data_IF_611679741487
#
_entry.id   IF_611679741487
#
_cell.length_a   1.000
_cell.length_b   1.000
_cell.length_c   1.000
_cell.angle_alpha   90.00
_cell.angle_beta   90.00
_cell.angle_gamma   90.00
#
_symmetry.space_group_name_H-M   'P 1'
#
loop_
_entity.id
_entity.type
_entity.pdbx_description
1 polymer ?
#
# COMPACT_ATOMS: atom_id res chain seq x y z
N UNK A 1 5.92 0.98 -33.41
CA UNK A 1 6.51 1.31 -31.85
C UNK A 1 7.88 1.44 -31.41
N UNK A 2 8.48 2.03 -30.73
CA UNK A 2 9.36 2.69 -30.18
C UNK A 2 9.52 2.69 -29.07
N UNK A 3 9.57 1.39 -27.68
CA UNK A 3 9.49 1.44 -26.87
C UNK A 3 10.71 -0.10 -26.21
N UNK A 4 11.09 0.18 -25.62
CA UNK A 4 12.32 -0.98 -25.05
C UNK A 4 12.03 -1.21 -23.53
N UNK A 5 11.75 -2.26 -23.45
CA UNK A 5 11.80 -2.98 -21.82
C UNK A 5 13.07 -3.76 -21.17
N UNK A 6 13.56 -3.21 -19.69
CA UNK A 6 14.80 -3.51 -19.28
C UNK A 6 13.91 -4.11 -18.02
N UNK A 7 14.22 -5.50 -17.74
CA UNK A 7 13.47 -6.30 -16.87
C UNK A 7 14.44 -6.30 -16.01
N UNK A 8 16.05 -6.35 -16.41
CA UNK A 8 17.06 -6.67 -15.88
C UNK A 8 17.46 -5.88 -14.94
N UNK A 9 17.23 -4.70 -14.44
CA UNK A 9 17.21 -3.64 -13.45
C UNK A 9 17.04 -3.97 -12.22
N UNK A 10 17.25 -3.44 -11.34
CA UNK A 10 17.34 -3.63 -9.79
C UNK A 10 15.89 -3.04 -8.87
N UNK A 11 14.92 -3.22 -8.26
CA UNK A 11 14.04 -2.69 -7.49
C UNK A 11 14.83 -1.63 -7.09
N UNK A 12 14.04 -0.28 -6.44
CA UNK A 12 14.51 0.57 -5.70
C UNK A 12 16.11 1.28 -6.36
N UNK A 13 16.86 0.97 -7.32
CA UNK A 13 17.52 1.56 -7.79
C UNK A 13 17.33 2.49 -9.26
N UNK A 14 18.09 3.55 -8.73
CA UNK A 14 17.56 4.58 -10.24
C UNK A 14 18.42 4.56 -11.07
N UNK A 15 17.55 3.78 -12.23
CA UNK A 15 18.32 3.93 -13.57
C UNK A 15 18.39 5.29 -14.65
N UNK A 16 19.27 5.73 -15.18
CA UNK A 16 19.25 6.46 -16.48
C UNK A 16 19.39 5.68 -17.74
N UNK A 17 18.58 6.86 -18.73
CA UNK A 17 18.45 5.77 -19.80
C UNK A 17 19.02 7.34 -20.73
N UNK A 18 19.18 7.06 -21.88
CA UNK A 18 19.89 8.23 -23.03
C UNK A 18 19.56 6.91 -24.65
N UNK A 19 18.79 7.85 -25.17
CA UNK A 19 18.97 6.80 -26.54
C UNK A 19 19.66 7.53 -28.15
N UNK A 20 20.15 7.19 -28.57
CA UNK A 20 21.02 7.60 -29.77
C UNK A 20 20.47 7.10 -31.06
N UNK A 21 20.46 7.52 -32.29
CA UNK A 21 20.11 6.72 -33.72
C UNK A 21 20.77 6.14 -34.17
N UNK A 22 21.39 5.00 -34.67
CA UNK A 22 22.03 4.88 -35.69
C UNK A 22 21.92 4.11 -37.01
N UNK A 23 22.67 4.70 -37.75
CA UNK A 23 22.47 4.75 -39.15
C UNK A 23 23.84 4.19 -40.13
N UNK A 24 23.49 3.94 -41.43
CA UNK A 24 24.86 3.36 -42.10
C UNK A 24 25.87 4.20 -42.29
N UNK A 25 25.87 5.84 -41.84
CA UNK A 25 27.38 6.67 -41.72
C UNK A 25 27.93 6.40 -39.94
N UNK A 26 26.52 6.16 -39.33
CA UNK A 26 27.30 6.10 -37.33
C UNK A 26 26.25 6.48 -36.47
N UNK A 27 26.76 6.10 -35.16
CA UNK A 27 25.39 6.91 -34.43
C UNK A 27 25.59 8.23 -34.35
N UNK A 28 24.17 8.78 -33.57
CA UNK A 28 24.11 10.51 -33.80
C UNK A 28 23.71 10.92 -32.59
N UNK A 29 23.80 11.77 -32.01
CA UNK A 29 23.63 12.21 -30.35
C UNK A 29 22.93 11.76 -29.77
N UNK A 30 22.94 11.77 -28.60
CA UNK A 30 22.14 11.08 -27.60
C UNK A 30 21.24 12.01 -27.28
N UNK A 31 20.25 11.60 -26.91
CA UNK A 31 19.04 12.57 -26.06
C UNK A 31 19.62 13.24 -24.57
N UNK A 32 19.03 14.15 -24.19
CA UNK A 32 18.79 13.96 -22.87
C UNK A 32 18.36 13.14 -21.76
N UNK A 33 19.40 12.90 -20.67
CA UNK A 33 19.06 11.49 -19.53
C UNK A 33 18.23 11.37 -18.95
N UNK A 34 17.05 10.44 -18.95
CA UNK A 34 15.57 10.43 -18.49
C UNK A 34 15.98 9.12 -17.20
N UNK A 35 15.04 9.27 -16.31
CA UNK A 35 15.86 8.30 -15.13
C UNK A 35 14.28 7.62 -14.87
N UNK A 36 14.41 6.17 -14.28
CA UNK A 36 13.64 5.25 -13.95
C UNK A 36 13.83 4.65 -12.64
N UNK A 37 13.23 4.85 -11.52
CA UNK A 37 13.47 4.07 -10.26
C UNK A 37 12.16 2.85 -9.99
N UNK A 38 12.59 1.67 -10.72
CA UNK A 38 11.47 0.49 -10.86
C UNK A 38 11.32 -0.03 -9.50
N UNK A 39 9.92 -0.17 -8.87
CA UNK A 39 9.59 -0.45 -7.62
C UNK A 39 8.90 -1.88 -8.05
N UNK A 40 9.36 -2.82 -6.94
CA UNK A 40 8.55 -4.21 -7.31
C UNK A 40 7.02 -3.30 -6.51
N UNK A 41 6.00 -3.55 -7.83
CA UNK A 41 4.42 -3.49 -7.50
C UNK A 41 4.20 -5.15 -6.39
N UNK A 42 4.42 -4.38 -4.99
CA UNK A 42 3.67 -5.12 -4.08
C UNK A 42 2.30 -6.04 -4.80
N UNK A 43 2.49 -6.93 -4.46
CA UNK A 43 1.15 -7.76 -5.04
C UNK A 43 0.06 -7.19 -3.13
N UNK A 44 -0.31 -6.34 -3.50
CA UNK A 44 -1.55 -6.10 -2.90
C UNK A 44 -2.31 -7.07 -3.92
N UNK A 45 -2.53 -7.84 -4.11
CA UNK A 45 -3.78 -8.70 -4.30
C UNK A 45 -4.43 -7.91 -2.85
N UNK A 46 -5.34 -7.53 -3.99
CA UNK A 46 -6.11 -6.24 -3.07
C UNK A 46 -7.75 -7.11 -2.88
N UNK A 47 -7.38 -8.74 -2.24
CA UNK A 47 -8.47 -8.96 -1.16
C UNK A 47 -8.11 -8.37 -0.01
N UNK A 48 -9.08 -7.27 -0.63
CA UNK A 48 -8.99 -6.44 1.16
C UNK A 48 -9.56 -7.49 2.09
N UNK A 49 -8.74 -7.89 3.01
CA UNK A 49 -8.59 -8.53 4.05
C UNK A 49 -9.07 -7.58 5.00
N UNK A 50 -10.75 -7.46 4.67
CA UNK A 50 -11.67 -6.22 5.53
C UNK A 50 -10.84 -5.60 6.57
N UNK A 51 -10.52 -4.50 7.01
CA UNK A 51 -10.61 -3.35 8.04
C UNK A 51 -11.34 -4.23 9.64
N UNK A 52 -10.60 -5.03 9.99
CA UNK A 52 -10.76 -5.56 11.24
C UNK A 52 -10.68 -4.82 12.49
N UNK A 53 -11.94 -4.03 12.73
CA UNK A 53 -11.62 -3.25 14.03
C UNK A 53 -11.99 -4.07 14.89
N UNK A 54 -11.36 -5.68 14.74
CA UNK A 54 -12.08 -6.33 16.16
C UNK A 54 -11.30 -6.17 16.77
N UNK A 55 -10.64 -5.27 17.57
CA UNK A 55 -10.42 -4.69 18.55
C UNK A 55 -11.60 -3.44 19.28
N UNK A 56 -11.68 -2.69 18.68
CA UNK A 56 -12.81 -1.80 18.45
C UNK A 56 -14.21 -2.55 18.98
N UNK A 57 -14.68 -3.79 18.33
CA UNK A 57 -15.75 -4.53 18.80
C UNK A 57 -15.74 -5.36 20.44
N UNK A 58 -14.77 -5.73 20.67
CA UNK A 58 -14.30 -6.49 21.99
C UNK A 58 -14.20 -4.97 22.88
N UNK A 59 -14.08 -3.90 22.26
CA UNK A 59 -13.95 -2.62 23.39
C UNK A 59 -15.53 -2.32 23.83
N UNK A 60 -16.16 -2.34 22.83
CA UNK A 60 -17.98 -1.57 22.76
C UNK A 60 -18.36 -2.63 23.06
N UNK A 61 -18.20 -3.87 22.96
CA UNK A 61 -19.30 -4.87 23.66
C UNK A 61 -18.77 -5.15 25.03
N UNK A 62 -17.67 -5.27 25.98
CA UNK A 62 -17.32 -4.82 27.45
C UNK A 62 -17.59 -3.82 28.11
N UNK A 63 -17.86 -2.63 27.37
CA UNK A 63 -18.67 -1.19 27.68
C UNK A 63 -19.94 -1.80 28.04
N UNK A 64 -20.99 -2.36 26.95
CA UNK A 64 -22.00 -2.60 27.17
C UNK A 64 -22.34 -3.78 28.22
N UNK A 65 -21.33 -4.51 28.44
CA UNK A 65 -21.72 -5.46 29.84
C UNK A 65 -21.91 -4.61 30.99
N UNK A 66 -20.35 -3.78 30.83
CA UNK A 66 -20.42 -3.52 32.03
C UNK A 66 -21.70 -2.28 32.76
N UNK A 67 -21.95 -1.58 31.23
CA UNK A 67 -23.39 -0.46 31.29
C UNK A 67 -24.55 -1.30 31.97
N UNK A 68 -24.42 -2.86 31.04
CA UNK A 68 -25.78 -3.57 31.89
C UNK A 68 -25.58 -3.62 33.13
N UNK A 69 -24.50 -4.39 33.92
CA UNK A 69 -24.18 -5.01 34.75
C UNK A 69 -24.28 -3.94 35.89
N UNK A 70 -23.94 -2.75 35.72
CA UNK A 70 -24.11 -1.03 36.19
C UNK A 70 -25.57 -0.95 36.76
N UNK A 71 -25.92 -1.14 35.59
CA UNK A 71 -27.85 -0.59 35.67
C UNK A 71 -28.39 -1.76 36.73
N UNK A 72 -27.92 -3.19 36.03
CA UNK A 72 -28.60 -3.82 36.79
C UNK A 72 -28.24 -3.89 38.80
N UNK A 73 -27.50 -3.28 39.08
CA UNK A 73 -26.59 -3.41 40.06
C UNK A 73 -27.37 -1.86 40.75
N UNK A 74 -27.44 -1.32 39.96
CA UNK A 74 -27.88 0.04 40.32
C UNK A 74 -29.79 -0.11 40.60
N UNK A 75 -30.26 -0.69 40.26
CA UNK A 75 -32.16 -0.52 40.36
C UNK A 75 -31.95 -2.12 41.06
N UNK A 76 -31.07 -2.95 41.84
CA UNK A 76 -31.34 -3.31 42.73
C UNK A 76 -30.65 -2.95 44.15
N UNK A 77 -29.48 -1.48 43.84
CA UNK A 77 -29.82 -0.75 44.87
C UNK A 77 -30.97 0.11 45.43
N UNK A 78 -31.43 0.77 44.33
CA UNK A 78 -32.89 1.09 44.56
C UNK A 78 -33.54 0.99 45.13
N UNK A 79 -33.75 -0.86 45.56
CA UNK A 79 -34.97 -1.50 45.56
C UNK A 79 -34.83 -1.95 47.41
N UNK A 80 -33.64 -1.39 47.99
CA UNK A 80 -33.45 -1.47 49.10
C UNK A 80 -33.50 -0.09 49.95
#
# INVERSE_FOLDING_TARGET
>A
MTTFLDDTVVNGVTCHYRVSALNAVGEGNLTDSEHATPTAEGGIDDDDEGDDNTLLYLIIAAVIVAAVAGLAFFFLRKRK
#
